data_IF_111610505901
#
_entry.id   IF_111610505901
#
_cell.length_a   1.000
_cell.length_b   1.000
_cell.length_c   1.000
_cell.angle_alpha   90.00
_cell.angle_beta   90.00
_cell.angle_gamma   90.00
#
_symmetry.space_group_name_H-M   'P 1'
#
loop_
_entity.id
_entity.type
_entity.pdbx_description
1 polymer ?
#
# COMPACT_ATOMS: atom_id res chain seq x y z
N UNK A 1 25.00 15.18 -4.89
CA UNK A 1 25.02 16.07 -6.47
C UNK A 1 23.95 14.73 -7.17
N UNK A 2 24.41 13.35 -7.70
CA UNK A 2 24.03 13.05 -8.55
C UNK A 2 22.76 12.29 -7.43
N UNK A 3 22.84 11.33 -6.27
CA UNK A 3 21.97 10.62 -5.51
C UNK A 3 20.56 11.58 -5.58
N UNK A 4 20.99 12.69 -5.00
CA UNK A 4 19.97 13.95 -4.66
C UNK A 4 19.01 14.25 -6.20
N UNK A 5 19.60 13.95 -6.98
CA UNK A 5 19.22 14.02 -8.45
C UNK A 5 18.06 12.54 -8.70
N UNK A 6 18.72 11.91 -8.67
CA UNK A 6 17.92 10.44 -8.66
C UNK A 6 16.84 10.67 -7.68
N UNK A 7 16.94 10.51 -6.44
CA UNK A 7 15.89 11.09 -5.40
C UNK A 7 15.08 11.89 -6.34
N UNK A 8 14.67 13.13 -6.43
CA UNK A 8 14.14 13.98 -7.21
C UNK A 8 13.32 13.86 -8.29
N UNK A 9 13.74 12.65 -9.32
CA UNK A 9 12.76 12.19 -10.33
C UNK A 9 12.35 11.20 -10.03
N UNK A 10 12.75 10.42 -9.13
CA UNK A 10 11.91 9.52 -8.61
C UNK A 10 10.42 9.77 -7.58
N UNK A 11 10.81 11.14 -7.23
CA UNK A 11 9.67 11.71 -6.26
C UNK A 11 8.40 12.16 -7.10
N UNK A 12 8.55 12.65 -8.58
CA UNK A 12 8.20 13.44 -9.30
C UNK A 12 7.58 12.27 -10.38
N UNK A 13 8.37 11.27 -10.57
CA UNK A 13 7.63 9.47 -10.68
C UNK A 13 6.63 9.51 -10.24
N UNK A 14 6.34 9.27 -8.53
CA UNK A 14 5.68 8.83 -7.77
C UNK A 14 4.47 9.73 -7.49
N UNK A 15 4.69 11.22 -7.23
CA UNK A 15 3.59 12.29 -7.35
C UNK A 15 2.51 12.00 -8.87
N UNK A 16 3.19 11.90 -10.08
CA UNK A 16 2.48 11.25 -11.27
C UNK A 16 1.68 10.07 -10.94
N UNK A 17 2.49 9.15 -10.40
CA UNK A 17 1.55 7.78 -9.97
C UNK A 17 0.32 7.98 -8.65
N UNK A 18 0.52 8.80 -7.95
CA UNK A 18 -0.48 9.05 -6.89
C UNK A 18 -1.82 9.92 -7.65
N UNK A 19 -1.58 10.60 -8.51
CA UNK A 19 -2.65 11.61 -9.07
C UNK A 19 -2.99 10.52 -10.42
N UNK A 20 -2.70 9.56 -10.78
CA UNK A 20 -3.31 8.45 -11.24
C UNK A 20 -4.32 7.85 -11.01
N UNK A 21 -3.54 7.34 -9.56
CA UNK A 21 -4.48 6.70 -8.45
C UNK A 21 -5.46 7.27 -8.11
N UNK A 22 -5.46 8.63 -7.78
CA UNK A 22 -6.44 9.65 -7.15
C UNK A 22 -7.69 9.60 -8.13
N UNK A 23 -6.77 9.66 -9.64
CA UNK A 23 -8.68 9.88 -11.06
C UNK A 23 -8.92 8.96 -10.78
N UNK A 24 -7.96 7.43 -11.27
CA UNK A 24 -8.39 6.32 -10.67
C UNK A 24 -9.66 5.76 -9.91
N UNK A 25 -9.25 6.48 -8.61
CA UNK A 25 -10.12 5.98 -7.56
C UNK A 25 -11.45 6.67 -7.43
N UNK A 26 -11.24 8.27 -8.33
CA UNK A 26 -12.29 8.80 -7.97
C UNK A 26 -13.47 8.77 -9.20
N UNK A 27 -12.67 7.60 -10.30
CA UNK A 27 -13.80 7.41 -11.48
C UNK A 27 -14.57 5.74 -10.72
N UNK A 28 -13.90 4.78 -10.14
CA UNK A 28 -14.53 3.86 -9.96
C UNK A 28 -15.34 3.51 -8.43
N UNK A 29 -14.93 4.55 -7.49
CA UNK A 29 -15.73 4.58 -6.45
C UNK A 29 -16.21 6.05 -6.24
N UNK A 30 -14.98 6.88 -6.21
CA UNK A 30 -15.56 8.82 -5.92
C UNK A 30 -14.77 9.33 -5.34
N UNK A 31 -15.06 10.71 -5.51
CA UNK A 31 -14.13 11.99 -4.57
C UNK A 31 -13.31 10.71 -2.97
N UNK A 32 -14.12 11.29 -2.39
CA UNK A 32 -13.73 11.24 -1.24
C UNK A 32 -12.45 9.88 -0.66
N UNK A 33 -12.97 9.05 -1.41
CA UNK A 33 -11.76 7.62 -1.15
C UNK A 33 -10.47 8.70 -2.47
N UNK A 34 -11.10 8.78 -3.29
CA UNK A 34 -9.25 9.62 -3.80
C UNK A 34 -8.76 10.46 -3.35
N UNK A 35 -9.70 11.09 -1.91
CA UNK A 35 -8.66 12.15 -1.06
C UNK A 35 -7.38 11.13 -0.81
N UNK A 36 -7.59 9.76 -0.29
CA UNK A 36 -6.56 8.92 0.15
C UNK A 36 -5.03 9.47 -0.46
N UNK A 37 -5.57 9.15 -1.86
CA UNK A 37 -3.98 9.61 -2.86
C UNK A 37 -3.96 11.01 -2.96
N UNK A 38 -4.81 11.46 -2.72
CA UNK A 38 -4.31 13.35 -2.49
C UNK A 38 -3.26 13.32 -1.17
N UNK A 39 -3.89 12.63 -0.11
CA UNK A 39 -3.53 12.67 1.16
C UNK A 39 -1.67 12.28 1.38
N UNK A 40 -1.61 11.04 0.59
CA UNK A 40 -0.02 10.61 -0.18
C UNK A 40 0.48 11.19 -1.14
N UNK A 41 -0.14 12.25 -1.97
CA UNK A 41 0.92 13.43 -2.55
C UNK A 41 1.01 14.27 -1.58
N UNK A 42 0.43 15.11 -0.63
CA UNK A 42 0.83 15.60 0.10
C UNK A 42 1.81 15.62 0.87
N UNK A 43 1.80 14.17 1.05
CA UNK A 43 2.99 13.83 2.15
C UNK A 43 4.46 13.81 1.41
N UNK A 44 4.32 13.33 0.21
CA UNK A 44 5.38 13.53 -0.37
C UNK A 44 5.72 14.58 -1.30
N UNK A 45 4.73 15.32 -1.03
CA UNK A 45 5.39 16.88 -1.96
C UNK A 45 6.03 17.50 -0.66
N UNK A 46 5.76 17.31 0.59
CA UNK A 46 6.27 17.79 1.72
C UNK A 46 7.63 18.54 1.46
N UNK A 47 8.57 19.55 1.22
CA UNK A 47 9.56 20.35 1.02
C UNK A 47 10.00 19.74 2.68
N UNK A 48 10.09 19.89 3.57
CA UNK A 48 11.11 19.35 4.68
C UNK A 48 11.26 18.11 4.98
N UNK A 49 10.54 17.17 4.38
CA UNK A 49 10.86 15.49 4.45
C UNK A 49 11.62 15.36 3.13
N UNK A 50 11.62 15.66 1.77
CA UNK A 50 12.51 15.76 1.20
C UNK A 50 14.17 16.65 1.76
N UNK A 51 13.84 17.67 1.98
CA UNK A 51 14.76 18.41 2.45
C UNK A 51 15.77 17.35 3.79
N UNK A 52 15.19 16.92 4.33
CA UNK A 52 15.92 15.86 5.52
C UNK A 52 16.22 14.94 4.52
N UNK A 53 16.00 14.35 3.50
CA UNK A 53 16.60 12.88 2.79
C UNK A 53 17.81 13.24 1.96
N UNK A 54 17.43 14.78 1.54
CA UNK A 54 18.82 15.29 0.45
C UNK A 54 19.81 15.91 1.80
N UNK A 55 19.41 15.77 2.69
CA UNK A 55 20.59 16.61 3.81
C UNK A 55 21.05 14.97 3.99
N UNK A 56 20.74 14.05 4.54
CA UNK A 56 21.21 12.78 5.13
C UNK A 56 21.62 12.13 3.81
N UNK A 57 21.79 12.17 2.74
CA UNK A 57 22.29 11.95 1.14
C UNK A 57 23.71 12.71 1.51
N UNK A 58 23.70 13.96 1.64
CA UNK A 58 24.37 14.88 1.53
C UNK A 58 26.19 14.40 2.84
N UNK A 59 25.47 14.17 4.35
CA UNK A 59 26.05 14.12 5.58
C UNK A 59 26.35 12.55 5.44
N UNK A 60 25.93 11.61 4.88
CA UNK A 60 26.58 10.21 5.89
C UNK A 60 26.87 9.49 4.03
N UNK A 61 26.63 10.60 3.01
CA UNK A 61 27.23 9.68 1.73
C UNK A 61 26.64 8.49 1.61
N UNK A 62 25.47 8.30 1.77
CA UNK A 62 24.58 6.99 1.46
C UNK A 62 23.72 7.16 0.43
N UNK A 63 23.20 6.22 -0.37
CA UNK A 63 22.28 6.08 -1.55
C UNK A 63 21.13 7.01 -1.14
N UNK A 64 20.15 7.15 -3.02
CA UNK A 64 18.98 7.87 -2.28
C UNK A 64 18.04 6.44 -1.95
N UNK A 65 17.99 5.58 -2.72
CA UNK A 65 17.32 4.48 -1.86
C UNK A 65 17.61 4.21 -0.02
N UNK A 66 19.04 4.43 0.52
CA UNK A 66 19.13 4.17 1.74
C UNK A 66 18.29 5.62 2.68
N UNK A 67 18.93 6.80 1.92
CA UNK A 67 18.19 8.52 2.36
C UNK A 67 17.02 8.08 2.67
N UNK A 68 15.99 8.09 1.57
CA UNK A 68 14.48 8.02 1.45
C UNK A 68 13.96 6.47 2.62
N UNK A 69 14.53 5.11 2.30
CA UNK A 69 13.98 4.27 3.27
C UNK A 69 14.00 5.12 4.77
N UNK A 70 15.70 5.38 5.22
CA UNK A 70 15.45 5.67 6.78
C UNK A 70 14.23 6.72 7.66
N UNK A 71 13.98 8.04 6.30
CA UNK A 71 13.23 8.94 6.15
C UNK A 71 11.65 8.73 6.34
N UNK A 72 11.17 7.42 5.70
CA UNK A 72 9.71 7.03 5.56
C UNK A 72 9.59 6.31 6.52
N UNK A 73 10.28 5.43 6.89
CA UNK A 73 10.67 4.24 8.15
C UNK A 73 10.47 4.70 9.19
N UNK A 74 10.99 6.11 9.41
CA UNK A 74 10.78 6.81 10.69
C UNK A 74 8.94 7.36 10.66
N UNK A 75 8.95 7.88 9.96
CA UNK A 75 7.27 8.57 9.67
C UNK A 75 6.52 7.54 9.79
N UNK A 76 6.92 6.32 9.13
CA UNK A 76 5.69 4.97 9.92
C UNK A 76 6.01 4.53 11.25
N UNK A 77 7.28 4.49 11.77
CA UNK A 77 7.08 4.21 13.13
C UNK A 77 6.48 5.16 13.98
N UNK A 78 6.68 6.56 13.91
CA UNK A 78 5.85 7.68 14.52
C UNK A 78 4.02 7.45 14.54
N UNK A 79 3.69 6.76 13.13
CA UNK A 79 2.12 6.67 13.11
C UNK A 79 2.28 5.65 13.84
N UNK A 80 3.10 4.11 13.59
CA UNK A 80 2.90 2.86 15.10
C UNK A 80 3.00 2.81 16.53
N UNK A 81 3.51 4.25 16.93
CA UNK A 81 3.58 4.74 17.74
C UNK A 81 2.58 5.25 18.32
N UNK A 82 1.22 5.89 17.47
CA UNK A 82 0.01 7.12 18.60
C UNK A 82 -0.51 5.62 19.10
N UNK A 83 -1.27 6.51 20.36
CA UNK A 83 -2.44 5.49 20.87
C UNK A 83 -3.74 5.18 19.93
N UNK A 84 -3.63 5.98 19.17
CA UNK A 84 -4.78 5.94 17.98
C UNK A 84 -4.83 4.86 16.95
N UNK A 85 -5.36 3.81 17.27
CA UNK A 85 -5.47 2.76 15.97
C UNK A 85 -6.23 2.86 14.57
N UNK A 86 -6.55 4.28 14.50
CA UNK A 86 -7.44 5.23 13.18
C UNK A 86 -5.87 5.56 12.64
N UNK A 87 -5.20 6.38 13.32
CA UNK A 87 -3.76 6.90 13.08
C UNK A 87 -2.93 6.08 12.89
N UNK A 88 -2.65 4.72 13.76
CA UNK A 88 -2.01 3.99 13.65
C UNK A 88 -1.98 3.08 12.32
N UNK A 89 -2.86 3.08 11.35
CA UNK A 89 -3.11 2.48 9.99
C UNK A 89 -2.81 2.71 9.55
N UNK A 90 -2.32 4.44 9.48
CA UNK A 90 -1.68 5.10 8.33
C UNK A 90 -0.26 5.16 7.86
N UNK A 91 0.48 4.02 8.69
CA UNK A 91 1.48 3.62 8.71
C UNK A 91 1.75 2.87 7.38
N UNK A 92 0.49 2.05 6.88
CA UNK A 92 0.78 1.25 5.69
C UNK A 92 0.71 2.09 4.20
N UNK A 93 0.09 3.35 3.99
CA UNK A 93 0.37 4.60 3.46
C UNK A 93 1.00 4.82 3.05
N UNK A 94 2.42 5.07 4.57
CA UNK A 94 3.99 5.67 4.05
C UNK A 94 4.35 4.26 3.52
N UNK A 95 4.23 3.68 3.77
CA UNK A 95 4.88 2.00 2.57
C UNK A 95 4.40 2.09 1.69
N UNK A 96 3.52 1.91 1.64
CA UNK A 96 2.81 1.86 -0.03
C UNK A 96 3.63 3.53 -0.93
N UNK A 97 4.04 4.24 -0.53
CA UNK A 97 4.64 5.33 -1.08
C UNK A 97 6.38 5.20 -1.19
N UNK A 98 6.31 4.56 0.21
CA UNK A 98 7.92 4.24 -0.27
C UNK A 98 8.57 3.09 -0.66
N UNK A 99 7.44 2.10 -0.96
CA UNK A 99 7.57 1.01 -1.72
C UNK A 99 7.51 1.74 -3.07
N UNK A 100 6.60 2.56 -3.41
CA UNK A 100 6.01 3.29 -4.89
C UNK A 100 7.94 3.97 -5.20
N UNK A 101 8.21 4.74 -4.76
CA UNK A 101 9.28 5.62 -4.86
C UNK A 101 10.53 4.78 -5.11
N UNK A 102 10.86 3.46 -4.03
CA UNK A 102 11.71 2.45 -4.45
C UNK A 102 11.67 1.84 -5.65
N UNK A 103 10.83 1.82 -6.43
CA UNK A 103 10.68 0.84 -7.16
C UNK A 103 11.42 2.12 -8.67
N UNK A 104 11.34 3.18 -8.93
CA UNK A 104 11.80 3.97 -9.35
C UNK A 104 13.29 4.33 -8.96
N UNK A 105 13.71 4.25 -7.96
CA UNK A 105 14.83 4.63 -7.59
C UNK A 105 16.03 3.18 -8.22
N UNK A 106 15.40 1.83 -7.79
CA UNK A 106 16.13 0.56 -8.14
C UNK A 106 15.81 0.01 -9.38
N UNK A 107 14.84 1.33 -10.26
CA UNK A 107 14.48 0.53 -11.69
C UNK A 107 13.94 -1.19 -11.51
N UNK A 108 12.88 -0.84 -10.56
CA UNK A 108 12.26 -2.71 -10.70
C UNK A 108 11.18 -2.22 -10.34
N UNK A 109 10.13 -2.52 -11.24
CA UNK A 109 8.21 -1.84 -10.97
C UNK A 109 7.69 -3.00 -10.16
N UNK A 110 7.30 -2.35 -9.36
CA UNK A 110 6.35 -3.06 -8.73
C UNK A 110 5.05 -4.10 -9.57
N UNK A 111 5.37 -4.95 -9.48
CA UNK A 111 4.43 -6.33 -10.07
C UNK A 111 3.43 -6.05 -10.00
N UNK A 112 2.01 -6.21 -10.56
CA UNK A 112 0.90 -6.03 -10.59
C UNK A 112 0.23 -7.21 -10.12
N UNK A 113 -0.75 -7.32 -9.55
CA UNK A 113 -1.61 -8.75 -9.20
C UNK A 113 -2.53 -9.27 -10.06
N UNK A 114 -1.93 -9.75 -11.30
CA UNK A 114 -2.42 -10.06 -12.68
C UNK A 114 -3.59 -11.40 -12.54
N UNK A 115 -4.63 -11.21 -12.53
CA UNK A 115 -5.88 -12.41 -12.07
C UNK A 115 -6.29 -12.80 -13.60
N UNK A 116 -6.49 -14.31 -13.62
CA UNK A 116 -6.58 -15.17 -15.00
C UNK A 116 -8.67 -15.72 -14.69
N UNK A 117 -8.88 -15.82 -13.61
CA UNK A 117 -10.39 -16.30 -13.25
C UNK A 117 -10.43 -15.41 -11.63
N UNK A 118 -11.54 -15.67 -11.10
CA UNK A 118 -12.21 -15.66 -9.95
C UNK A 118 -11.62 -16.16 -8.80
N UNK A 119 -11.19 -15.47 -8.26
CA UNK A 119 -10.31 -16.05 -7.00
C UNK A 119 -10.65 -15.25 -5.27
N UNK A 120 -10.12 -16.06 -4.74
CA UNK A 120 -9.90 -15.20 -2.94
C UNK A 120 -8.28 -15.07 -2.99
N UNK A 121 -8.06 -13.93 -2.56
CA UNK A 121 -6.70 -13.53 -2.43
C UNK A 121 -6.43 -13.46 -0.77
N UNK A 122 -5.05 -14.21 -0.69
CA UNK A 122 -4.63 -14.81 0.31
C UNK A 122 -3.45 -14.35 0.37
N UNK A 123 -2.96 -13.12 1.41
CA UNK A 123 -1.69 -12.03 1.39
C UNK A 123 -1.67 -11.95 2.89
N UNK A 124 -0.13 -11.47 3.12
CA UNK A 124 0.17 -11.15 4.49
C UNK A 124 -0.40 -9.50 4.69
N UNK A 125 -0.13 -8.58 3.96
CA UNK A 125 -0.94 -7.23 3.69
C UNK A 125 -1.17 -6.83 2.47
N UNK A 126 -1.93 -6.38 2.20
CA UNK A 126 -2.37 -5.46 0.54
C UNK A 126 -2.36 -3.81 0.94
N UNK A 127 -1.60 -3.10 0.03
CA UNK A 127 -1.11 -1.86 0.16
C UNK A 127 -2.57 -1.37 -0.70
N UNK A 128 -2.91 0.38 -0.53
CA UNK A 128 -4.10 1.09 -0.79
C UNK A 128 -4.40 1.29 -2.46
N UNK A 129 -2.47 1.14 -2.69
CA UNK A 129 -2.58 1.39 -4.23
C UNK A 129 -2.64 0.13 -4.88
N UNK A 130 -2.60 -1.29 -4.41
CA UNK A 130 -2.88 -2.31 -4.85
C UNK A 130 -4.04 -2.65 -4.69
N UNK A 131 -4.95 -2.34 -4.29
CA UNK A 131 -6.19 -2.50 -4.12
C UNK A 131 -7.44 -1.81 -5.04
N UNK A 132 -7.07 -0.50 -5.50
CA UNK A 132 -7.38 0.47 -6.52
C UNK A 132 -7.50 -0.43 -7.98
N UNK A 133 -5.94 -1.17 -8.11
CA UNK A 133 -5.67 -1.67 -9.25
C UNK A 133 -6.65 -3.19 -9.74
N UNK A 134 -6.95 -3.84 -8.49
CA UNK A 134 -7.48 -4.72 -8.80
C UNK A 134 -9.01 -5.10 -9.30
N UNK A 135 -9.07 -5.88 -10.21
CA UNK A 135 -10.64 -6.03 -10.70
C UNK A 135 -11.58 -6.75 -10.22
N UNK A 136 -12.34 -5.68 -9.88
CA UNK A 136 -13.42 -6.47 -8.87
C UNK A 136 -14.58 -7.54 -9.04
N UNK A 137 -14.79 -8.01 -10.25
CA UNK A 137 -15.00 -9.26 -11.62
C UNK A 137 -14.17 -10.26 -10.84
N UNK A 138 -12.90 -10.38 -10.48
CA UNK A 138 -12.36 -11.71 -10.54
C UNK A 138 -11.42 -11.49 -8.75
N UNK A 139 -11.94 -11.22 -8.12
CA UNK A 139 -11.77 -10.94 -6.64
C UNK A 139 -13.42 -11.15 -6.08
N UNK A 140 -13.41 -12.37 -5.24
CA UNK A 140 -14.60 -13.08 -5.02
C UNK A 140 -14.10 -12.40 -2.96
N UNK A 141 -13.16 -12.14 -3.11
CA UNK A 141 -12.44 -12.24 -1.05
C UNK A 141 -10.86 -11.75 -1.50
N UNK A 142 -10.53 -11.33 -0.25
CA UNK A 142 -9.55 -10.56 0.36
C UNK A 142 -9.38 -11.03 1.84
N UNK A 143 -8.45 -11.96 2.30
CA UNK A 143 -8.13 -12.87 3.40
C UNK A 143 -6.64 -12.34 3.52
N UNK A 144 -6.08 -11.74 4.75
CA UNK A 144 -5.20 -10.73 4.96
C UNK A 144 -4.64 -11.90 6.67
N UNK A 145 -3.36 -11.94 6.56
CA UNK A 145 -2.76 -12.29 8.10
C UNK A 145 -2.58 -11.34 8.93
N UNK A 146 -1.79 -10.51 8.24
CA UNK A 146 -1.63 -8.90 8.89
C UNK A 146 -2.62 -8.13 8.40
N UNK A 147 -2.25 -6.45 8.47
CA UNK A 147 -3.48 -5.55 8.27
C UNK A 147 -4.02 -4.89 9.77
N UNK A 148 -5.12 -4.20 9.34
CA UNK A 148 -6.00 -3.53 10.43
C UNK A 148 -6.84 -3.08 9.30
N UNK A 149 -8.37 -3.49 10.43
CA UNK A 149 -9.18 -3.48 9.73
C UNK A 149 -9.89 -2.01 9.33
N UNK A 150 -9.37 -1.03 10.03
CA UNK A 150 -9.24 0.70 9.57
C UNK A 150 -8.31 1.52 8.47
N UNK A 151 -7.56 0.26 8.13
CA UNK A 151 -6.73 0.71 6.64
C UNK A 151 -7.16 1.43 5.50
N UNK A 152 -6.95 2.31 5.08
CA UNK A 152 -6.80 2.62 3.93
C UNK A 152 -6.71 1.38 2.70
N UNK A 153 -6.64 0.24 2.95
CA UNK A 153 -7.35 -0.93 2.25
C UNK A 153 -8.35 -1.48 2.46
N UNK A 154 -8.59 -1.60 3.66
CA UNK A 154 -10.14 -2.04 3.94
C UNK A 154 -11.05 -1.23 3.52
N UNK A 155 -11.09 0.14 3.56
CA UNK A 155 -11.92 1.07 3.51
C UNK A 155 -12.35 0.90 1.95
N UNK A 156 -11.25 1.10 0.82
CA UNK A 156 -11.01 0.91 -0.04
C UNK A 156 -11.67 -0.33 -0.55
N UNK A 157 -11.39 -1.77 -0.26
CA UNK A 157 -12.05 -2.47 -0.46
C UNK A 157 -13.06 -3.08 -0.30
N UNK A 158 -13.93 -2.40 0.51
CA UNK A 158 -15.15 -2.11 1.23
C UNK A 158 -15.87 -1.32 0.42
N UNK A 159 -15.68 -0.33 -0.10
CA UNK A 159 -16.31 0.55 -0.86
C UNK A 159 -16.20 0.43 -2.69
N UNK A 160 -15.41 -0.89 -2.93
CA UNK A 160 -15.22 -1.68 -3.90
C UNK A 160 -16.58 -2.70 -4.08
N UNK A 161 -16.70 -2.83 -3.20
CA UNK A 161 -17.55 -4.24 -2.68
C UNK A 161 -16.63 -5.45 -2.39
N UNK A 162 -15.64 -5.40 -2.70
CA UNK A 162 -14.79 -6.74 -2.32
C UNK A 162 -14.78 -7.26 -0.48
N UNK A 163 -15.55 -8.11 -0.42
CA UNK A 163 -15.36 -9.12 1.03
C UNK A 163 -13.74 -9.06 1.53
N UNK A 164 -13.49 -8.48 2.71
CA UNK A 164 -11.91 -8.68 3.43
C UNK A 164 -12.04 -8.99 4.63
N UNK A 165 -11.69 -9.76 4.98
CA UNK A 165 -11.01 -9.96 6.42
C UNK A 165 -9.71 -10.17 6.78
N UNK A 166 -9.33 -9.46 7.71
CA UNK A 166 -7.79 -9.06 7.67
C UNK A 166 -7.62 -9.86 9.62
N UNK A 167 -6.19 -9.97 9.73
CA UNK A 167 -5.53 -10.60 11.33
C UNK A 167 -5.83 -12.15 11.17
N UNK A 168 -5.99 -13.31 9.75
CA UNK A 168 -6.33 -14.03 9.92
C UNK A 168 -5.01 -14.61 10.18
N UNK A 169 -4.17 -15.01 11.14
CA UNK A 169 -3.02 -15.36 11.64
C UNK A 169 -2.83 -17.24 10.61
N UNK A 170 -2.02 -17.24 10.26
CA UNK A 170 -1.67 -18.80 9.64
C UNK A 170 -2.31 -19.02 8.60
N UNK A 171 -3.31 -17.87 7.77
CA UNK A 171 -3.58 -18.21 6.57
C UNK A 171 -3.12 -18.57 5.67
N UNK A 172 -1.56 -17.73 5.33
CA UNK A 172 -0.48 -18.02 4.30
C UNK A 172 -0.14 -19.34 4.32
N UNK A 173 -0.07 -19.97 5.60
CA UNK A 173 0.57 -21.38 5.76
C UNK A 173 -0.32 -22.80 5.89
N UNK A 174 -1.92 -22.27 5.31
CA UNK A 174 -2.81 -23.32 5.70
C UNK A 174 -3.30 -23.38 4.15
N UNK A 175 -3.06 -22.38 3.49
CA UNK A 175 -3.78 -22.58 2.10
C UNK A 175 -2.49 -22.45 1.25
N UNK A 176 -3.21 -23.05 -0.23
CA UNK A 176 -2.23 -22.81 -1.14
C UNK A 176 -2.61 -22.92 -2.63
N UNK A 177 -2.03 -22.22 -3.57
CA UNK A 177 -2.69 -21.81 -4.30
C UNK A 177 -3.27 -22.73 -5.42
N UNK A 178 -4.70 -22.26 -5.96
CA UNK A 178 -5.41 -23.49 -6.59
C UNK A 178 -6.38 -24.00 -5.75
N UNK A 179 -6.38 -24.15 -4.17
CA UNK A 179 -6.97 -24.60 -3.57
C UNK A 179 -8.40 -24.08 -3.12
N UNK A 180 -9.84 -24.78 -3.34
CA UNK A 180 -11.07 -24.33 -3.24
C UNK A 180 -10.96 -23.88 -1.92
N UNK A 181 -11.78 -22.61 -1.70
CA UNK A 181 -12.00 -21.99 -0.15
C UNK A 181 -13.34 -21.16 -0.57
N UNK A 182 -13.73 -21.03 1.16
CA UNK A 182 -15.17 -20.29 1.20
C UNK A 182 -14.92 -19.15 2.48
N UNK A 183 -15.03 -17.65 1.60
CA UNK A 183 -14.37 -16.44 2.54
C UNK A 183 -15.69 -16.10 3.02
N UNK A 184 -16.36 -16.29 4.49
CA UNK A 184 -17.26 -15.69 5.25
C UNK A 184 -17.01 -14.30 6.19
N UNK A 185 -16.90 -13.21 5.15
CA UNK A 185 -16.68 -12.33 5.82
C UNK A 185 -17.30 -11.39 6.74
N UNK A 186 -18.40 -11.96 7.30
CA UNK A 186 -19.65 -11.60 7.85
C UNK A 186 -19.06 -12.37 9.29
N UNK A 187 -18.63 -13.29 9.24
CA UNK A 187 -18.18 -14.37 10.24
C UNK A 187 -16.71 -14.13 10.80
N UNK A 188 -16.00 -13.49 10.10
CA UNK A 188 -14.51 -13.65 9.67
C UNK A 188 -13.74 -15.43 9.72
N UNK A 189 -14.06 -16.02 8.70
CA UNK A 189 -13.81 -17.20 8.60
C UNK A 189 -13.27 -17.34 7.28
N UNK A 190 -12.55 -17.89 7.01
CA UNK A 190 -11.99 -18.90 5.26
C UNK A 190 -11.67 -20.49 6.18
N UNK A 191 -12.52 -20.80 5.18
CA UNK A 191 -12.72 -22.51 5.30
C UNK A 191 -11.93 -23.13 3.96
N UNK A 192 -11.56 -23.78 4.01
CA UNK A 192 -10.61 -24.75 3.19
C UNK A 192 -11.74 -26.02 2.54
N UNK A 193 -11.63 -26.27 1.46
CA UNK A 193 -12.04 -27.37 0.90
C UNK A 193 -11.22 -28.90 1.39
N UNK A 194 -11.50 -29.56 2.01
CA UNK A 194 -10.54 -30.83 2.22
C UNK A 194 -10.22 -31.38 0.66
#
# INVERSE_FOLDING_TARGET
MHEQQRLRQALQQTLGDLNRLAERTATLIGKPQAGIFGAHSMLLDDPDLQQAAYTRIAQQCCSAEQAWRQELEAVAADYRALDDDYLRARELDVRDILRRTLSYLQQQPIAPITLSEPVILVMDEIMPSEVVMLDRRLVLGICLSGGHALSHSAILAKAMGMPMVVGMSDCLTQTRSGQTAMLDAARGVLQLSA
#
